data_IF_072582937131
#
_entry.id   IF_072582937131
#
_cell.length_a   1.000
_cell.length_b   1.000
_cell.length_c   1.000
_cell.angle_alpha   90.00
_cell.angle_beta   90.00
_cell.angle_gamma   90.00
#
_symmetry.space_group_name_H-M   'P 1'
#
loop_
_entity.id
_entity.type
_entity.pdbx_description
1 polymer ?
#
# COMPACT_ATOMS: atom_id res chain seq x y z
N UNK A 1 -56.46 -2.90 -15.34
CA UNK A 1 -56.35 -1.82 -13.96
C UNK A 1 -55.19 -0.54 -13.77
N UNK A 2 -55.32 0.28 -13.83
CA UNK A 2 -53.95 1.67 -13.76
C UNK A 2 -54.66 1.90 -12.43
N UNK A 3 -54.27 1.81 -11.56
CA UNK A 3 -54.32 2.95 -9.66
C UNK A 3 -53.96 4.27 -10.14
N UNK A 4 -54.89 4.82 -10.78
CA UNK A 4 -54.46 6.22 -10.68
C UNK A 4 -54.32 7.31 -9.38
N UNK A 5 -52.49 6.99 -8.74
CA UNK A 5 -52.59 7.66 -7.32
C UNK A 5 -52.73 8.89 -7.89
N UNK A 6 -54.05 9.20 -6.80
CA UNK A 6 -54.81 11.05 -7.13
C UNK A 6 -53.22 11.97 -6.38
N UNK A 7 -53.46 12.67 -6.90
CA UNK A 7 -51.97 13.70 -6.33
C UNK A 7 -51.99 14.24 -5.14
N UNK A 8 -53.16 13.95 -4.37
CA UNK A 8 -53.19 14.34 -3.08
C UNK A 8 -52.23 13.40 -2.07
N UNK A 9 -52.84 12.13 -2.22
CA UNK A 9 -51.74 11.29 -1.88
C UNK A 9 -50.48 11.11 -2.46
N UNK A 10 -49.92 11.49 -2.99
CA UNK A 10 -48.63 11.45 -3.90
C UNK A 10 -48.18 12.95 -2.83
N UNK A 11 -48.47 13.89 -2.77
CA UNK A 11 -48.66 15.04 -1.84
C UNK A 11 -48.12 14.88 -0.46
N UNK A 12 -49.41 14.03 -0.09
CA UNK A 12 -49.04 13.42 1.43
C UNK A 12 -48.25 12.27 1.80
N UNK A 13 -47.53 11.31 0.75
CA UNK A 13 -46.22 10.51 1.11
C UNK A 13 -45.03 11.11 0.99
N UNK A 14 -45.01 12.44 -0.26
CA UNK A 14 -43.54 13.73 0.04
C UNK A 14 -43.66 14.17 1.50
N UNK A 15 -44.53 14.97 1.76
CA UNK A 15 -44.64 15.76 3.46
C UNK A 15 -44.54 14.65 4.43
N UNK A 16 -44.49 13.26 4.37
CA UNK A 16 -44.66 12.17 5.11
C UNK A 16 -42.72 11.86 4.85
N UNK A 17 -42.74 11.51 3.60
CA UNK A 17 -40.84 11.31 3.75
C UNK A 17 -39.98 12.67 4.47
N UNK A 18 -40.66 13.84 3.63
CA UNK A 18 -39.73 15.07 4.57
C UNK A 18 -39.52 14.67 6.06
N UNK A 19 -40.80 14.71 6.76
CA UNK A 19 -40.99 14.77 8.40
C UNK A 19 -40.55 13.67 9.05
N UNK A 20 -40.33 12.82 8.26
CA UNK A 20 -39.09 11.67 8.19
C UNK A 20 -37.83 12.03 8.43
N UNK A 21 -37.50 12.76 7.69
CA UNK A 21 -36.16 13.07 7.35
C UNK A 21 -35.92 14.06 8.30
N UNK A 22 -36.82 15.04 8.84
CA UNK A 22 -36.45 16.14 9.55
C UNK A 22 -36.29 15.32 11.00
N UNK A 23 -37.13 14.24 11.63
CA UNK A 23 -36.99 13.78 12.41
C UNK A 23 -35.64 13.06 12.70
N UNK A 24 -35.03 12.75 11.43
CA UNK A 24 -34.09 12.24 12.07
C UNK A 24 -32.61 12.94 12.39
N UNK A 25 -33.09 14.21 11.08
CA UNK A 25 -31.78 15.36 11.46
C UNK A 25 -32.34 16.12 12.96
N UNK A 26 -33.41 15.86 13.68
CA UNK A 26 -33.51 16.36 14.97
C UNK A 26 -32.95 15.39 15.96
N UNK A 27 -32.96 14.00 15.72
CA UNK A 27 -32.50 13.39 16.79
C UNK A 27 -30.73 13.36 16.46
N UNK A 28 -30.23 13.64 14.78
CA UNK A 28 -28.80 13.67 14.83
C UNK A 28 -28.28 14.82 15.52
N UNK A 29 -27.86 14.99 16.94
CA UNK A 29 -26.78 15.91 16.83
C UNK A 29 -26.06 16.26 16.38
N UNK A 30 -25.86 17.32 15.81
CA UNK A 30 -24.73 17.68 14.42
C UNK A 30 -23.36 17.36 15.26
N UNK A 31 -22.54 15.97 14.90
CA UNK A 31 -21.23 16.09 15.14
C UNK A 31 -20.57 17.20 13.52
N UNK A 32 -20.69 18.28 13.81
CA UNK A 32 -19.77 18.62 13.50
C UNK A 32 -18.61 17.81 12.49
N UNK A 33 -19.36 17.88 11.60
CA UNK A 33 -18.32 17.29 10.20
C UNK A 33 -16.34 18.06 10.55
N UNK A 34 -16.06 17.78 11.62
CA UNK A 34 -14.64 19.03 11.34
C UNK A 34 -13.81 17.96 10.00
N UNK A 35 -14.58 18.80 8.95
CA UNK A 35 -13.44 19.23 7.34
C UNK A 35 -12.09 19.12 8.41
N UNK A 36 -11.20 18.15 8.55
CA UNK A 36 -10.07 18.79 8.04
C UNK A 36 -9.41 19.35 7.03
N UNK A 37 -9.68 20.26 7.06
CA UNK A 37 -9.89 21.58 6.19
C UNK A 37 -8.18 21.85 6.74
N UNK A 38 -6.72 21.38 6.62
CA UNK A 38 -6.05 21.42 7.34
C UNK A 38 -5.56 23.24 6.36
N UNK A 39 -6.13 24.00 7.55
CA UNK A 39 -5.89 25.60 7.06
C UNK A 39 -4.40 25.53 7.49
N UNK A 40 -3.27 25.99 6.40
CA UNK A 40 -2.17 26.31 6.78
C UNK A 40 -2.16 27.32 7.97
N UNK A 41 -1.55 27.29 9.08
CA UNK A 41 -1.00 28.57 10.45
C UNK A 41 0.18 28.05 11.02
N UNK A 42 1.10 28.20 10.78
CA UNK A 42 2.72 28.82 11.10
C UNK A 42 2.62 27.81 12.69
N UNK A 43 3.11 26.45 11.98
CA UNK A 43 4.42 26.11 13.08
C UNK A 43 5.70 26.35 11.74
N UNK A 44 6.43 26.92 12.75
CA UNK A 44 7.76 27.35 12.25
C UNK A 44 8.26 25.75 12.31
N UNK A 45 8.60 25.43 11.15
CA UNK A 45 9.43 23.94 11.00
C UNK A 45 10.97 24.58 11.04
N UNK A 46 11.25 24.22 12.44
CA UNK A 46 12.49 24.04 12.74
C UNK A 46 12.95 23.02 11.41
N UNK A 47 13.99 23.71 10.70
CA UNK A 47 15.01 23.23 10.05
C UNK A 47 16.22 22.21 10.05
N UNK A 48 16.40 21.77 11.26
CA UNK A 48 17.22 20.65 11.92
C UNK A 48 16.97 19.95 12.82
N UNK A 49 15.91 18.70 12.33
CA UNK A 49 16.35 17.86 12.92
C UNK A 49 15.58 16.70 11.92
N UNK A 50 16.33 15.68 11.48
CA UNK A 50 16.20 14.68 10.58
C UNK A 50 17.12 15.18 8.93
N UNK A 51 17.98 15.15 9.37
CA UNK A 51 19.28 14.75 8.11
C UNK A 51 18.95 13.78 8.11
N UNK A 52 18.03 12.97 6.72
CA UNK A 52 18.30 11.69 6.62
C UNK A 52 19.65 12.00 5.51
N UNK A 53 20.53 11.51 6.50
CA UNK A 53 21.92 11.16 5.57
C UNK A 53 21.57 10.06 4.49
N UNK A 54 21.35 10.58 2.81
CA UNK A 54 21.41 9.96 1.87
C UNK A 54 22.64 8.98 2.12
N UNK A 55 22.97 8.07 2.70
CA UNK A 55 23.93 7.13 2.77
C UNK A 55 23.84 6.59 1.95
N UNK A 56 24.87 7.43 0.13
CA UNK A 56 24.88 6.91 -0.84
C UNK A 56 26.23 5.97 -1.12
N UNK A 57 26.36 5.30 -0.26
CA UNK A 57 27.28 4.11 -0.29
C UNK A 57 26.56 3.10 -0.88
N UNK A 58 27.54 2.67 -2.52
CA UNK A 58 27.33 1.96 -3.04
C UNK A 58 26.77 0.41 -2.15
N UNK A 59 25.74 -0.54 -1.97
CA UNK A 59 25.63 -1.64 -1.40
C UNK A 59 24.92 -1.29 -0.22
N UNK A 60 24.94 -0.35 0.38
CA UNK A 60 23.82 -0.02 1.91
C UNK A 60 22.69 0.06 1.62
N UNK A 61 22.29 -1.32 1.46
CA UNK A 61 20.72 -1.70 1.71
C UNK A 61 20.21 -1.31 3.05
N UNK A 62 19.08 -0.37 3.25
CA UNK A 62 18.44 0.12 4.66
C UNK A 62 18.29 -1.79 5.49
N UNK A 63 18.83 -1.35 6.74
CA UNK A 63 18.87 -2.52 7.62
C UNK A 63 17.12 -3.54 7.72
N UNK A 64 16.72 -3.90 6.57
CA UNK A 64 15.64 -4.81 6.44
C UNK A 64 15.78 -5.76 7.31
N UNK A 65 14.83 -5.69 8.40
CA UNK A 65 14.77 -6.52 9.37
C UNK A 65 14.50 -7.98 9.00
N UNK A 66 15.58 -8.73 9.28
CA UNK A 66 15.98 -10.34 9.14
C UNK A 66 14.66 -11.16 9.03
N UNK A 67 13.88 -10.85 9.51
CA UNK A 67 12.38 -11.73 10.12
C UNK A 67 11.06 -11.51 8.63
N UNK A 68 11.67 -9.80 8.78
CA UNK A 68 10.77 -9.98 7.21
C UNK A 68 11.27 -10.60 5.83
N UNK A 69 12.95 -10.81 6.00
CA UNK A 69 13.48 -10.92 4.66
C UNK A 69 13.28 -12.92 4.97
N UNK A 70 13.21 -13.30 5.51
CA UNK A 70 12.73 -14.44 6.32
C UNK A 70 11.44 -15.11 5.92
N UNK A 71 10.42 -14.58 6.01
CA UNK A 71 8.87 -14.16 5.56
C UNK A 71 9.29 -14.37 4.05
N UNK A 72 9.44 -13.30 3.33
CA UNK A 72 9.74 -13.21 2.09
C UNK A 72 10.51 -14.40 1.64
N UNK A 73 11.51 -15.03 1.78
CA UNK A 73 12.66 -16.23 1.58
C UNK A 73 11.13 -17.56 1.86
N UNK A 74 10.23 -17.79 2.79
CA UNK A 74 10.02 -18.87 2.79
C UNK A 74 8.16 -18.85 1.98
N UNK A 75 8.03 -17.73 1.58
CA UNK A 75 6.82 -17.16 0.74
C UNK A 75 7.49 -17.81 -0.93
N UNK A 76 8.47 -17.38 -0.93
CA UNK A 76 9.00 -17.57 -2.33
C UNK A 76 9.55 -19.18 -2.24
N UNK A 77 10.16 -19.96 -1.57
CA UNK A 77 10.31 -21.03 -1.38
C UNK A 77 8.80 -22.40 -1.83
N UNK A 78 7.70 -21.68 -0.93
CA UNK A 78 6.58 -22.05 -0.86
C UNK A 78 5.55 -22.00 -1.61
N UNK A 79 5.47 -20.63 -2.72
CA UNK A 79 4.20 -20.73 -4.21
C UNK A 79 5.34 -20.68 -5.25
N UNK A 80 6.72 -20.30 -5.48
CA UNK A 80 7.46 -20.23 -6.58
C UNK A 80 8.59 -21.32 -6.53
N UNK A 81 8.45 -22.76 -6.50
CA UNK A 81 9.17 -23.68 -6.50
C UNK A 81 10.26 -23.64 -7.86
N UNK A 82 9.59 -23.29 -8.58
CA UNK A 82 11.00 -23.07 -9.95
C UNK A 82 12.36 -22.08 -9.95
N UNK A 83 11.90 -21.19 -8.46
CA UNK A 83 12.70 -20.39 -7.85
C UNK A 83 14.03 -20.87 -6.70
N UNK A 84 14.85 -20.89 -6.74
CA UNK A 84 15.50 -20.91 -5.38
C UNK A 84 16.05 -19.37 -4.66
N UNK A 85 15.69 -19.23 -3.35
CA UNK A 85 15.81 -18.16 -2.58
C UNK A 85 16.75 -17.98 -1.13
N UNK A 86 17.76 -17.87 -1.98
CA UNK A 86 19.16 -17.57 -1.05
C UNK A 86 19.29 -16.59 -0.22
N UNK A 87 19.00 -16.40 0.86
CA UNK A 87 19.39 -15.26 1.67
C UNK A 87 20.77 -14.96 2.00
N UNK A 88 20.87 -13.71 1.98
CA UNK A 88 22.26 -13.08 2.00
C UNK A 88 22.31 -11.30 2.60
N UNK A 89 22.66 -11.76 4.01
CA UNK A 89 22.54 -10.25 4.76
C UNK A 89 20.98 -9.32 4.70
N UNK A 90 21.19 -8.15 3.83
CA UNK A 90 20.29 -7.32 3.79
C UNK A 90 19.17 -7.77 2.54
N UNK A 91 19.68 -8.79 1.47
CA UNK A 91 18.99 -9.19 0.58
C UNK A 91 18.58 -10.49 0.25
N UNK A 92 17.85 -11.17 -0.53
CA UNK A 92 17.45 -12.46 -1.36
C UNK A 92 17.94 -12.61 -2.60
N UNK A 93 18.82 -13.48 -2.90
CA UNK A 93 18.76 -13.39 -4.41
C UNK A 93 18.08 -14.86 -4.99
N UNK A 94 17.59 -14.57 -5.87
CA UNK A 94 16.49 -15.71 -6.94
C UNK A 94 17.29 -16.58 -8.00
N UNK A 95 17.55 -17.71 -7.48
CA UNK A 95 18.11 -18.34 -8.67
C UNK A 95 17.25 -19.01 -9.51
N UNK A 96 17.49 -19.73 -11.14
CA UNK A 96 16.29 -20.52 -11.53
C UNK A 96 17.25 -21.07 -12.57
N UNK A 97 17.56 -22.53 -12.57
CA UNK A 97 18.14 -23.06 -13.16
C UNK A 97 19.97 -23.00 -12.95
N UNK A 98 19.92 -22.89 -11.81
CA UNK A 98 21.55 -22.67 -11.17
C UNK A 98 22.21 -20.81 -12.18
N UNK A 99 21.12 -20.34 -12.13
CA UNK A 99 21.46 -18.54 -12.66
C UNK A 99 20.81 -17.43 -12.04
N UNK A 100 21.49 -16.67 -11.30
CA UNK A 100 20.91 -15.53 -10.77
C UNK A 100 19.92 -15.19 -11.60
N UNK A 101 18.97 -14.63 -11.57
CA UNK A 101 17.48 -14.02 -12.19
C UNK A 101 17.33 -12.60 -11.20
N UNK A 102 16.98 -12.50 -10.48
CA UNK A 102 16.38 -11.36 -9.12
C UNK A 102 17.41 -11.06 -8.15
N UNK A 103 17.40 -10.12 -7.62
CA UNK A 103 17.60 -9.65 -6.05
C UNK A 103 16.55 -8.97 -5.66
N UNK A 104 15.87 -9.72 -4.98
CA UNK A 104 15.27 -8.98 -4.05
C UNK A 104 15.70 -8.22 -3.00
N UNK A 105 15.17 -6.65 -2.64
CA UNK A 105 15.46 -6.10 -1.34
C UNK A 105 14.44 -5.39 -0.80
N UNK A 106 14.44 -5.48 0.46
CA UNK A 106 13.49 -4.61 1.43
C UNK A 106 13.91 -3.56 2.27
N UNK A 107 13.72 -2.53 1.52
CA UNK A 107 14.08 -0.97 1.78
C UNK A 107 13.03 -0.06 1.89
N UNK A 108 12.75 0.63 2.88
CA UNK A 108 11.74 1.40 3.02
C UNK A 108 12.47 2.85 2.23
N UNK A 109 13.65 3.02 2.31
CA UNK A 109 14.22 4.60 2.17
C UNK A 109 14.62 4.44 0.82
N UNK A 110 14.80 3.42 -0.18
CA UNK A 110 15.22 3.10 -1.06
C UNK A 110 13.75 3.53 -2.10
N UNK A 111 13.73 3.92 -3.15
CA UNK A 111 13.33 4.07 -4.34
C UNK A 111 12.36 2.58 -4.65
N UNK A 112 10.96 2.51 -4.75
CA UNK A 112 10.35 1.68 -5.29
C UNK A 112 10.65 1.03 -6.37
N UNK A 113 10.70 -0.39 -6.99
CA UNK A 113 10.90 -0.54 -8.45
C UNK A 113 11.86 -1.15 -8.68
N UNK A 114 11.99 -1.64 -10.36
CA UNK A 114 12.64 -2.69 -11.34
C UNK A 114 13.54 -1.86 -11.67
N UNK A 115 15.08 -2.51 -11.23
CA UNK A 115 16.23 -1.86 -11.81
C UNK A 115 17.33 -3.37 -12.80
N UNK A 116 17.87 -3.48 -13.13
CA UNK A 116 18.37 -4.03 -13.86
C UNK A 116 19.86 -3.87 -13.69
N UNK A 117 20.82 -5.26 -13.37
CA UNK A 117 21.70 -5.19 -13.16
C UNK A 117 22.28 -6.19 -14.25
N UNK A 118 22.52 -5.82 -15.70
CA UNK A 118 23.22 -6.70 -16.48
C UNK A 118 22.15 -7.72 -16.46
N UNK A 119 21.93 -8.97 -16.41
CA UNK A 119 21.13 -9.84 -16.61
C UNK A 119 20.45 -10.12 -15.23
N UNK A 120 20.76 -9.69 -14.06
CA UNK A 120 20.22 -9.67 -12.96
C UNK A 120 19.06 -8.60 -12.69
N UNK A 121 17.82 -8.71 -12.14
CA UNK A 121 16.61 -7.95 -12.14
C UNK A 121 17.06 -7.16 -10.71
N UNK A 122 16.77 -6.27 -10.25
CA UNK A 122 16.79 -6.01 -8.73
C UNK A 122 15.70 -5.30 -8.68
N UNK A 123 14.64 -5.96 -7.45
CA UNK A 123 13.60 -5.74 -7.46
C UNK A 123 13.87 -5.22 -5.72
N UNK A 124 13.48 -3.84 -5.64
CA UNK A 124 12.83 -3.15 -4.30
C UNK A 124 11.77 -2.84 -3.34
N UNK A 125 11.30 -3.79 -2.68
CA UNK A 125 10.21 -2.95 -2.03
C UNK A 125 10.01 -2.57 -0.91
N UNK A 126 9.15 -2.02 0.01
CA UNK A 126 8.93 -1.21 1.24
C UNK A 126 8.72 -1.76 1.98
N UNK A 127 8.10 -3.07 1.86
CA UNK A 127 7.25 -4.04 2.78
C UNK A 127 7.26 -5.03 2.01
N UNK A 128 6.97 -6.38 2.87
CA UNK A 128 7.14 -7.98 1.76
C UNK A 128 5.99 -7.65 1.73
N UNK A 129 5.95 -8.52 0.13
CA UNK A 129 5.24 -8.22 -1.07
C UNK A 129 3.77 -9.72 -0.61
N UNK A 130 2.88 -9.17 -1.28
CA UNK A 130 2.19 -10.38 -0.85
C UNK A 130 2.25 -11.42 -2.29
N UNK A 131 1.64 -12.80 -2.39
CA UNK A 131 2.18 -13.25 -3.28
C UNK A 131 1.77 -13.09 -4.58
N UNK A 132 0.80 -12.15 -5.09
CA UNK A 132 0.77 -11.76 -5.93
C UNK A 132 1.33 -10.68 -6.38
N UNK A 133 1.72 -9.68 -5.85
CA UNK A 133 2.82 -8.92 -6.32
C UNK A 133 4.08 -9.24 -6.80
N UNK A 134 4.56 -10.23 -5.79
CA UNK A 134 5.53 -11.42 -6.46
C UNK A 134 5.47 -11.76 -7.31
N UNK A 135 4.19 -12.84 -7.80
CA UNK A 135 4.18 -13.27 -9.05
C UNK A 135 4.30 -12.69 -10.27
N UNK A 136 3.56 -11.13 -10.25
CA UNK A 136 3.56 -9.81 -10.94
C UNK A 136 4.88 -9.69 -11.43
N UNK A 137 6.24 -9.31 -10.61
CA UNK A 137 7.13 -8.55 -10.47
C UNK A 137 8.17 -10.04 -10.78
N UNK A 138 8.03 -11.38 -10.45
CA UNK A 138 8.49 -12.28 -10.53
C UNK A 138 8.55 -12.94 -12.31
N UNK A 139 7.39 -12.56 -12.96
CA UNK A 139 6.60 -13.08 -14.28
C UNK A 139 7.78 -12.53 -15.44
N UNK A 140 8.75 -11.21 -15.28
CA UNK A 140 9.27 -10.43 -15.62
C UNK A 140 10.60 -10.84 -15.84
N UNK A 141 11.12 -12.13 -15.05
CA UNK A 141 12.20 -12.23 -15.06
C UNK A 141 12.44 -14.28 -15.30
#
# INVERSE_FOLDING_TARGET
MNQTFSGAILLAAVLLIAAILFAIALVMKPKAAVSKRNKTAKNKPDLNTGKSTFNSKAGAFGKASNAQLMKLKNQISKNFPDFNALMRDHHLVLERNAKKVALLTLDVNAALGRRRLGEVTVINFHQVPSVEELRIELSGV
#
